data_IF_425277772350
#
_entry.id   IF_425277772350
#
_cell.length_a   1.000
_cell.length_b   1.000
_cell.length_c   1.000
_cell.angle_alpha   90.00
_cell.angle_beta   90.00
_cell.angle_gamma   90.00
#
_symmetry.space_group_name_H-M   'P 1'
#
loop_
_entity.id
_entity.type
_entity.pdbx_description
1 polymer ?
#
# COMPACT_ATOMS: atom_id res chain seq x y z
N UNK A 1 10.28 1.37 15.37
CA UNK A 1 9.22 1.59 14.87
C UNK A 1 8.02 2.12 15.75
N UNK A 2 7.07 1.18 16.37
CA UNK A 2 6.20 1.20 17.18
C UNK A 2 6.23 2.91 18.46
N UNK A 3 7.91 3.20 19.00
CA UNK A 3 8.26 4.25 19.11
C UNK A 3 8.23 5.47 18.13
N UNK A 4 8.37 5.63 17.26
CA UNK A 4 8.82 6.33 16.15
C UNK A 4 7.68 6.61 15.56
N UNK A 5 6.26 5.39 15.45
CA UNK A 5 5.17 6.07 15.16
C UNK A 5 4.65 6.84 15.72
N UNK A 6 4.30 6.21 16.90
CA UNK A 6 4.08 7.31 18.32
C UNK A 6 4.27 8.42 18.53
N UNK A 7 5.66 8.69 17.80
CA UNK A 7 6.55 10.13 18.08
C UNK A 7 5.87 11.24 16.68
N UNK A 8 5.27 10.21 16.16
CA UNK A 8 4.84 11.12 14.94
C UNK A 8 3.94 11.58 15.09
N UNK A 9 2.96 10.89 15.96
CA UNK A 9 1.48 11.23 16.10
C UNK A 9 1.19 12.23 16.74
N UNK A 10 1.94 11.56 17.93
CA UNK A 10 1.67 12.21 19.40
C UNK A 10 2.48 13.65 19.60
N UNK A 11 3.85 13.78 18.80
CA UNK A 11 4.61 14.55 18.49
C UNK A 11 5.29 15.45 17.82
N UNK A 12 4.62 14.91 16.73
CA UNK A 12 4.62 16.04 15.18
C UNK A 12 6.36 15.19 15.02
N UNK A 13 7.19 14.22 15.58
CA UNK A 13 8.38 14.08 15.02
C UNK A 13 8.47 12.55 14.18
N UNK A 14 8.55 13.17 12.86
CA UNK A 14 9.20 12.13 12.34
C UNK A 14 10.62 11.76 12.49
N UNK A 15 10.68 10.02 11.81
CA UNK A 15 11.61 9.75 11.69
C UNK A 15 11.72 8.82 10.07
N UNK A 16 12.54 9.48 9.12
CA UNK A 16 12.52 9.32 7.66
C UNK A 16 12.59 7.56 7.33
N UNK A 17 13.21 7.13 8.22
CA UNK A 17 13.81 5.25 7.77
C UNK A 17 13.01 4.48 9.13
N UNK A 18 11.86 5.28 9.66
CA UNK A 18 10.95 4.47 10.76
C UNK A 18 10.17 4.86 11.11
N UNK A 19 8.83 4.96 10.23
CA UNK A 19 7.58 5.44 10.05
C UNK A 19 6.66 4.61 9.61
N UNK A 20 5.02 4.86 8.91
CA UNK A 20 3.93 4.01 8.17
C UNK A 20 4.34 3.13 7.44
N UNK A 21 5.22 3.77 6.51
CA UNK A 21 5.96 2.83 5.02
C UNK A 21 7.30 2.54 5.75
N UNK A 22 7.80 2.71 6.72
CA UNK A 22 9.12 2.30 6.57
C UNK A 22 9.64 1.23 7.85
N UNK A 23 10.16 0.12 7.90
CA UNK A 23 9.87 -0.46 9.38
C UNK A 23 9.89 -2.26 9.04
N UNK A 24 9.59 -2.61 10.35
CA UNK A 24 9.67 -3.86 9.98
C UNK A 24 8.27 -4.73 9.56
N UNK A 25 7.34 -3.36 10.03
CA UNK A 25 6.11 -3.49 9.87
C UNK A 25 5.17 -2.22 9.52
N UNK A 26 5.16 -2.77 7.54
CA UNK A 26 4.84 -1.46 6.79
C UNK A 26 3.35 -0.39 7.40
N UNK A 27 2.66 0.11 7.85
CA UNK A 27 1.67 0.20 8.65
C UNK A 27 0.23 0.75 7.87
N UNK A 28 0.64 0.07 6.49
CA UNK A 28 -0.17 0.61 5.46
C UNK A 28 -1.66 -1.01 5.84
N UNK A 29 -1.41 -1.54 7.26
CA UNK A 29 -2.18 -2.11 7.07
C UNK A 29 -3.62 -2.58 7.98
N UNK A 30 -4.00 -1.87 7.34
CA UNK A 30 -5.64 -1.35 7.54
C UNK A 30 -6.52 -1.15 6.08
N UNK A 31 -6.30 -2.41 5.73
CA UNK A 31 -7.61 -3.10 5.16
C UNK A 31 -7.98 -4.17 5.13
N UNK A 32 -9.02 -4.74 4.56
CA UNK A 32 -9.79 -6.03 4.68
C UNK A 32 -8.56 -6.93 4.04
N UNK A 33 -8.10 -8.11 4.48
CA UNK A 33 -7.77 -9.22 3.49
C UNK A 33 -9.23 -9.64 2.34
N UNK A 34 -9.61 -8.39 2.04
CA UNK A 34 -10.62 -8.66 0.77
C UNK A 34 -9.84 -9.05 -0.39
N UNK A 35 -10.18 -10.24 -0.59
CA UNK A 35 -10.00 -10.72 -2.07
C UNK A 35 -10.32 -10.06 -3.20
N UNK A 36 -9.11 -9.09 -3.38
CA UNK A 36 -9.33 -7.61 -4.78
C UNK A 36 -9.07 -8.10 -6.01
N UNK A 37 -10.17 -8.63 -6.59
CA UNK A 37 -10.56 -9.41 -7.36
C UNK A 37 -9.73 -9.11 -9.15
N UNK A 38 -8.43 -8.53 -8.54
CA UNK A 38 -7.86 -8.07 -9.82
C UNK A 38 -6.43 -8.91 -10.33
N UNK A 39 -5.73 -9.30 -9.23
CA UNK A 39 -5.07 -10.16 -9.41
C UNK A 39 -5.28 -11.67 -9.86
N UNK A 40 -4.71 -12.05 -10.86
CA UNK A 40 -5.29 -13.71 -10.93
C UNK A 40 -4.09 -14.13 -9.87
N UNK A 41 -4.52 -14.10 -8.61
CA UNK A 41 -3.97 -14.58 -7.64
C UNK A 41 -5.27 -16.22 -7.61
N UNK A 42 -4.68 -17.00 -8.06
CA UNK A 42 -5.40 -18.58 -7.58
C UNK A 42 -5.52 -18.43 -6.17
N UNK A 43 -7.36 -19.20 -6.15
CA UNK A 43 -7.76 -19.17 -5.23
C UNK A 43 -6.62 -20.02 -4.35
N UNK A 44 -6.05 -20.89 -4.11
CA UNK A 44 -5.60 -21.78 -3.49
C UNK A 44 -4.22 -21.25 -3.00
N UNK A 45 -3.48 -20.22 -4.07
CA UNK A 45 -2.55 -18.97 -3.08
C UNK A 45 -2.34 -18.44 -2.34
N UNK A 46 -3.81 -17.82 -2.38
CA UNK A 46 -4.34 -16.52 -1.66
C UNK A 46 -5.00 -17.62 -0.33
N UNK A 47 -5.57 -18.64 -0.30
CA UNK A 47 -5.72 -19.66 0.92
C UNK A 47 -4.57 -19.75 1.57
N UNK A 48 -3.16 -20.17 1.16
CA UNK A 48 -2.28 -20.52 1.92
C UNK A 48 -1.76 -19.19 2.49
N UNK A 49 -1.62 -17.92 1.86
CA UNK A 49 -1.51 -16.85 2.73
C UNK A 49 -2.26 -16.72 3.72
N UNK A 50 -3.47 -17.07 3.58
CA UNK A 50 -4.38 -16.51 5.04
C UNK A 50 -4.24 -18.05 6.24
N UNK A 51 -3.85 -19.33 5.48
CA UNK A 51 -3.62 -20.12 6.43
C UNK A 51 -2.08 -19.72 7.15
N UNK A 52 -1.10 -19.69 6.51
CA UNK A 52 0.28 -19.14 7.12
C UNK A 52 -0.30 -18.03 8.28
N UNK A 53 -0.50 -17.21 7.90
CA UNK A 53 -1.22 -15.92 9.23
C UNK A 53 -2.10 -16.33 10.10
N UNK A 54 -2.62 -17.37 9.81
CA UNK A 54 -3.39 -18.24 10.50
C UNK A 54 -2.32 -19.13 12.09
N UNK A 55 -1.75 -20.19 11.11
CA UNK A 55 -0.19 -20.42 11.75
C UNK A 55 0.94 -19.80 12.35
N UNK A 56 0.61 -18.65 12.40
CA UNK A 56 1.60 -17.42 12.72
C UNK A 56 0.37 -16.93 13.83
N UNK A 57 -0.52 -17.00 14.59
CA UNK A 57 -1.72 -16.75 15.58
C UNK A 57 -2.81 -15.48 15.05
N UNK A 58 -3.14 -15.05 13.70
CA UNK A 58 -3.91 -14.76 13.15
C UNK A 58 -5.24 -15.79 13.42
N UNK A 59 -6.26 -14.94 13.59
CA UNK A 59 -7.79 -15.68 14.50
C UNK A 59 -7.72 -16.59 13.13
N UNK A 60 -8.37 -17.87 13.12
CA UNK A 60 -9.25 -18.91 12.51
C UNK A 60 -10.24 -18.07 11.93
N UNK A 61 -10.85 -17.37 12.08
CA UNK A 61 -12.03 -16.69 11.33
C UNK A 61 -11.81 -16.08 9.94
N UNK A 62 -10.45 -15.25 9.99
CA UNK A 62 -10.00 -15.16 8.26
C UNK A 62 -10.12 -15.97 7.36
N UNK A 63 -10.11 -17.26 7.63
CA UNK A 63 -10.24 -17.86 6.44
C UNK A 63 -11.86 -18.35 6.09
N UNK A 64 -12.95 -17.68 6.55
CA UNK A 64 -14.04 -18.19 6.25
C UNK A 64 -15.23 -16.27 6.69
N UNK A 65 -14.25 -15.49 7.23
CA UNK A 65 -15.14 -13.89 6.72
C UNK A 65 -15.22 -13.85 5.24
N UNK A 66 -16.23 -13.36 4.82
CA UNK A 66 -16.33 -12.57 3.31
C UNK A 66 -16.05 -11.42 3.80
N UNK A 67 -15.30 -10.58 4.92
CA UNK A 67 -14.87 -9.20 4.80
C UNK A 67 -13.63 -9.58 5.86
N UNK A 68 -12.65 -10.39 5.69
CA UNK A 68 -11.79 -10.28 7.13
C UNK A 68 -10.87 -9.35 7.17
N UNK A 69 -10.95 -8.91 8.46
CA UNK A 69 -10.15 -7.55 9.19
C UNK A 69 -9.52 -8.36 9.73
N UNK A 70 -7.85 -8.21 9.88
CA UNK A 70 -6.74 -8.63 10.89
C UNK A 70 -6.24 -7.31 12.37
N UNK A 71 -6.68 -6.20 12.34
CA UNK A 71 -6.16 -4.80 12.79
C UNK A 71 -5.08 -4.81 13.13
N UNK A 72 -4.22 -3.75 13.15
CA UNK A 72 -2.99 -3.42 13.52
C UNK A 72 -2.52 -4.24 14.49
N UNK A 73 -3.08 -3.95 15.62
CA UNK A 73 -3.24 -4.46 17.09
C UNK A 73 -2.64 -6.13 16.97
N UNK A 74 -3.34 -6.88 16.16
CA UNK A 74 -2.92 -8.19 16.15
C UNK A 74 -1.94 -8.39 15.20
N UNK A 75 -1.34 -7.62 13.93
CA UNK A 75 -0.43 -8.35 13.02
C UNK A 75 0.69 -7.86 13.94
N UNK A 76 0.82 -6.57 14.14
CA UNK A 76 2.21 -6.38 14.85
C UNK A 76 3.08 -7.80 15.52
N UNK A 77 2.33 -8.26 16.44
CA UNK A 77 3.12 -9.37 17.05
C UNK A 77 3.24 -10.41 16.28
N UNK A 78 2.01 -10.97 15.31
CA UNK A 78 2.42 -11.78 14.10
C UNK A 78 3.47 -11.47 13.28
N UNK A 79 4.14 -10.50 12.66
CA UNK A 79 5.22 -10.36 12.17
C UNK A 79 6.46 -10.16 13.04
N UNK A 80 6.41 -10.02 14.46
CA UNK A 80 7.52 -10.28 15.02
C UNK A 80 8.01 -11.84 15.19
N UNK A 81 6.68 -12.66 15.21
CA UNK A 81 6.75 -14.45 15.36
C UNK A 81 7.61 -14.58 14.01
N UNK A 82 6.83 -14.20 12.95
CA UNK A 82 7.25 -14.24 11.42
C UNK A 82 9.25 -14.20 11.12
N UNK A 83 9.58 -13.01 11.84
CA UNK A 83 10.92 -12.83 11.88
C UNK A 83 11.53 -13.65 13.07
N UNK A 84 10.78 -14.14 13.53
CA UNK A 84 12.04 -14.92 15.20
C UNK A 84 12.40 -16.27 13.86
N UNK A 85 11.59 -16.49 12.91
CA UNK A 85 11.18 -17.63 12.18
C UNK A 85 12.28 -17.92 11.09
N UNK A 86 12.54 -16.90 10.65
CA UNK A 86 13.33 -16.80 9.54
C UNK A 86 15.00 -16.07 9.71
N UNK A 87 15.21 -15.99 11.01
CA UNK A 87 16.42 -16.55 11.63
C UNK A 87 17.39 -15.38 10.85
N UNK A 88 17.28 -14.86 10.06
CA UNK A 88 18.24 -14.24 8.89
C UNK A 88 17.81 -12.56 8.75
N UNK A 89 16.99 -12.11 8.86
CA UNK A 89 16.75 -10.37 8.73
C UNK A 89 17.68 -9.66 9.21
N UNK A 90 18.27 -8.77 8.54
CA UNK A 90 18.83 -7.54 8.72
C UNK A 90 17.93 -6.10 8.56
N UNK A 91 18.22 -5.81 9.98
CA UNK A 91 17.00 -4.21 10.08
C UNK A 91 18.27 -3.20 10.31
N UNK A 92 17.93 -1.99 10.30
CA UNK A 92 18.46 -0.73 10.32
C UNK A 92 19.16 -0.66 9.04
N UNK A 93 19.49 -1.37 7.84
CA UNK A 93 20.42 -1.57 6.83
C UNK A 93 19.15 -0.95 5.26
N UNK A 94 19.80 -0.15 4.76
CA UNK A 94 18.77 0.56 3.26
C UNK A 94 19.82 0.18 2.06
N UNK A 95 19.21 -0.29 1.02
CA UNK A 95 19.92 -0.74 0.23
C UNK A 95 19.36 0.92 -0.79
N UNK A 96 20.83 1.57 -1.34
CA UNK A 96 21.26 2.81 -1.97
C UNK A 96 21.47 2.77 -3.16
N UNK A 97 21.41 1.53 -3.70
CA UNK A 97 22.30 1.23 -5.34
C UNK A 97 22.30 -0.74 -5.62
N UNK A 98 21.79 -0.38 -7.20
CA UNK A 98 22.36 -1.78 -7.51
C UNK A 98 23.87 -2.33 -8.09
N UNK A 99 24.46 -3.12 -7.46
CA UNK A 99 25.64 -3.60 -8.93
C UNK A 99 25.33 -4.09 -9.58
N UNK A 100 25.40 -3.34 -10.78
CA UNK A 100 25.31 -4.39 -12.39
C UNK A 100 26.36 -4.26 -12.97
N UNK A 101 26.01 -5.88 -13.35
CA UNK A 101 27.50 -6.29 -14.55
C UNK A 101 26.96 -7.01 -15.85
N UNK A 102 27.23 -6.10 -17.14
CA UNK A 102 26.58 -6.83 -18.53
C UNK A 102 25.32 -6.90 -18.16
N UNK A 103 24.53 -6.21 -17.80
CA UNK A 103 22.91 -6.17 -17.32
C UNK A 103 22.44 -7.40 -16.60
N UNK A 104 23.20 -7.59 -15.46
CA UNK A 104 22.76 -8.62 -14.57
C UNK A 104 23.06 -7.78 -13.47
N UNK A 105 22.15 -8.39 -12.31
CA UNK A 105 22.84 -7.55 -11.10
C UNK A 105 23.39 -8.57 -10.56
N UNK A 106 24.37 -8.50 -9.90
CA UNK A 106 25.54 -9.07 -9.17
C UNK A 106 25.59 -8.78 -7.64
N UNK A 107 24.89 -7.69 -7.33
CA UNK A 107 24.72 -7.27 -5.25
C UNK A 107 23.97 -6.02 -5.59
N UNK A 108 24.00 -5.37 -3.84
CA UNK A 108 23.61 -3.83 -3.67
C UNK A 108 24.56 -3.13 -2.73
N UNK A 109 24.27 -2.07 -2.93
CA UNK A 109 25.42 -1.02 -2.16
C UNK A 109 24.11 -0.63 -0.89
N UNK A 110 24.89 -1.01 0.24
CA UNK A 110 23.59 -0.73 1.63
C UNK A 110 24.64 0.66 2.13
N UNK A 111 23.52 1.04 2.66
CA UNK A 111 23.79 1.82 4.41
C UNK A 111 23.14 1.68 5.64
N UNK A 112 23.64 1.81 6.74
CA UNK A 112 23.49 2.14 8.23
C UNK A 112 21.90 2.83 8.13
N UNK A 113 20.41 2.89 7.96
CA UNK A 113 19.74 3.53 8.33
C UNK A 113 19.60 4.39 9.78
N UNK A 114 20.62 4.19 10.76
CA UNK A 114 20.58 5.05 12.23
C UNK A 114 21.74 5.96 11.84
N UNK A 115 22.65 5.88 11.21
CA UNK A 115 23.33 7.17 11.22
C UNK A 115 23.21 8.24 9.89
N UNK A 116 22.99 9.35 11.03
CA UNK A 116 22.30 10.62 10.14
C UNK A 116 23.37 11.10 9.80
N UNK A 117 24.48 10.73 9.56
CA UNK A 117 25.58 11.57 9.56
C UNK A 117 26.96 11.24 8.74
N UNK A 118 26.94 11.42 7.42
CA UNK A 118 27.53 10.87 5.95
C UNK A 118 27.57 9.99 5.71
N UNK A 119 27.80 9.68 4.05
CA UNK A 119 27.87 8.64 3.46
C UNK A 119 28.53 7.91 3.48
N UNK A 120 29.75 7.46 4.08
CA UNK A 120 31.11 7.39 4.51
C UNK A 120 30.78 5.11 4.83
N UNK A 121 29.92 4.94 4.98
CA UNK A 121 29.63 3.64 5.58
C UNK A 121 28.80 3.01 4.38
N UNK A 122 29.34 3.21 3.39
CA UNK A 122 28.28 2.36 2.23
C UNK A 122 28.96 1.06 1.81
N UNK A 123 28.52 -0.25 2.38
CA UNK A 123 29.09 -1.22 2.11
C UNK A 123 28.59 -2.07 0.60
N UNK A 124 29.17 -2.90 0.01
CA UNK A 124 29.08 -3.80 -1.08
C UNK A 124 28.97 -5.21 -0.54
N UNK A 125 28.07 -5.80 -1.01
CA UNK A 125 27.38 -7.14 -0.80
C UNK A 125 26.74 -7.81 -2.35
N UNK A 126 27.35 -8.74 -2.16
CA UNK A 126 27.80 -9.47 -3.44
C UNK A 126 26.49 -10.72 -3.75
N UNK A 127 25.40 -10.67 -4.44
CA UNK A 127 24.51 -11.64 -4.31
C UNK A 127 24.19 -12.16 -5.96
N UNK A 128 23.67 -13.15 -6.67
CA UNK A 128 23.34 -13.88 -7.44
C UNK A 128 21.75 -13.29 -8.50
N UNK A 129 21.03 -13.04 -7.00
CA UNK A 129 19.77 -12.27 -7.45
C UNK A 129 19.18 -11.83 -6.49
N UNK A 130 18.15 -10.36 -6.98
CA UNK A 130 17.42 -9.63 -5.83
C UNK A 130 16.19 -9.53 -6.04
N UNK A 131 15.24 -9.86 -4.84
CA UNK A 131 13.61 -9.51 -5.03
C UNK A 131 13.36 -7.74 -4.51
N UNK A 132 12.86 -7.46 -5.31
CA UNK A 132 12.71 -5.95 -4.91
C UNK A 132 11.28 -5.76 -4.91
N UNK A 133 11.02 -5.62 -3.42
CA UNK A 133 9.86 -5.59 -2.35
C UNK A 133 9.68 -4.38 -1.71
N UNK A 134 9.71 -3.27 -1.92
CA UNK A 134 10.24 -1.87 -1.63
C UNK A 134 9.07 -1.60 -0.87
N UNK A 135 8.12 -1.94 -1.59
CA UNK A 135 6.91 -1.07 -1.64
C UNK A 135 6.61 0.35 -2.28
N UNK A 136 5.33 1.09 -2.68
CA UNK A 136 5.45 2.29 -3.54
C UNK A 136 5.96 3.71 -2.72
N UNK A 137 6.41 3.76 -1.79
CA UNK A 137 6.57 4.73 -1.16
C UNK A 137 8.61 5.41 -0.79
N UNK A 138 8.90 3.62 -1.12
CA UNK A 138 10.21 3.93 -1.55
C UNK A 138 10.75 4.69 -2.95
N UNK A 139 11.96 5.30 -3.20
CA UNK A 139 12.21 5.87 -4.35
C UNK A 139 12.89 4.88 -4.05
N UNK A 140 13.01 4.14 -6.06
CA UNK A 140 13.74 2.97 -6.44
C UNK A 140 15.46 3.55 -6.28
N UNK A 141 16.37 2.28 -6.11
CA UNK A 141 17.55 2.91 -5.96
C UNK A 141 17.93 3.19 -7.95
N UNK A 142 19.33 4.17 -7.55
CA UNK A 142 19.67 4.98 -9.01
C UNK A 142 19.62 4.38 -10.16
N UNK A 143 20.55 2.88 -9.59
CA UNK A 143 20.75 2.41 -11.10
C UNK A 143 18.98 1.48 -11.35
N UNK A 144 18.75 1.52 -10.22
CA UNK A 144 16.91 0.50 -11.17
C UNK A 144 16.25 1.74 -11.65
N UNK A 145 16.82 3.30 -11.52
CA UNK A 145 16.06 4.04 -12.67
C UNK A 145 16.65 3.67 -14.22
N UNK A 146 17.45 3.13 -14.25
CA UNK A 146 18.26 3.02 -15.42
C UNK A 146 17.32 1.90 -15.91
N UNK A 147 16.76 0.95 -15.13
CA UNK A 147 16.03 0.00 -15.85
C UNK A 147 14.31 0.39 -16.19
N UNK A 148 14.13 1.73 -16.11
CA UNK A 148 12.88 2.46 -16.44
C UNK A 148 13.50 2.56 -17.74
N UNK A 149 13.05 1.94 -19.06
CA UNK A 149 13.70 2.46 -20.47
C UNK A 149 12.27 3.08 -20.99
N UNK A 150 12.68 4.25 -21.31
CA UNK A 150 11.09 4.41 -22.52
C UNK A 150 10.14 5.18 -22.00
N UNK A 151 9.18 5.99 -22.51
CA UNK A 151 7.82 6.91 -22.69
C UNK A 151 6.94 6.67 -22.10
N UNK A 152 6.88 5.24 -21.57
CA UNK A 152 5.54 4.62 -21.47
C UNK A 152 5.49 3.80 -19.79
N UNK A 153 6.23 3.86 -18.99
CA UNK A 153 6.52 3.09 -17.34
C UNK A 153 5.80 3.83 -16.53
N UNK A 154 5.09 4.97 -17.07
CA UNK A 154 3.64 5.76 -16.19
C UNK A 154 2.42 5.17 -16.14
N UNK A 155 1.92 4.64 -15.18
CA UNK A 155 1.20 4.01 -15.33
C UNK A 155 -0.08 4.98 -14.99
N UNK A 156 -1.55 4.75 -15.46
CA UNK A 156 -2.59 5.04 -14.85
C UNK A 156 -2.59 5.66 -13.51
N UNK A 157 -2.03 6.22 -12.72
CA UNK A 157 -1.85 6.26 -10.96
C UNK A 157 -3.36 6.77 -10.50
N UNK A 158 -4.00 6.13 -9.89
CA UNK A 158 -5.11 6.56 -8.80
C UNK A 158 -4.69 7.28 -7.95
N UNK A 159 -5.09 8.39 -7.78
CA UNK A 159 -5.07 9.51 -7.16
C UNK A 159 -5.99 10.82 -6.96
N UNK A 160 -5.49 10.97 -5.85
CA UNK A 160 -6.30 12.39 -5.35
C UNK A 160 -7.35 12.10 -4.88
N UNK A 161 -7.81 11.46 -3.16
CA UNK A 161 -8.76 12.71 -2.94
C UNK A 161 -8.67 12.97 -1.21
N UNK A 162 -10.03 13.15 -0.75
CA UNK A 162 -10.19 13.80 0.15
C UNK A 162 -10.43 12.83 0.89
N UNK A 163 -9.53 12.74 2.13
CA UNK A 163 -10.23 11.80 3.39
C UNK A 163 -11.24 12.98 3.81
N UNK A 164 -12.22 12.97 3.15
CA UNK A 164 -12.98 13.46 4.08
C UNK A 164 -13.15 12.84 5.48
N UNK A 165 -12.88 14.04 6.16
CA UNK A 165 -13.50 14.07 7.92
C UNK A 165 -14.88 14.67 7.64
N UNK A 166 -15.76 13.65 7.42
CA UNK A 166 -16.96 13.76 7.80
C UNK A 166 -17.11 13.66 9.49
N UNK A 167 -16.43 14.95 10.24
CA UNK A 167 -17.27 14.87 11.13
C UNK A 167 -18.23 15.90 11.08
N UNK A 168 -19.53 14.04 11.10
CA UNK A 168 -20.61 14.49 11.00
C UNK A 168 -20.81 14.19 12.56
N UNK A 169 -20.58 15.32 13.44
CA UNK A 169 -21.42 15.78 14.27
C UNK A 169 -22.35 15.04 14.27
N UNK A 170 -22.80 13.82 14.63
CA UNK A 170 -24.08 12.81 14.69
C UNK A 170 -24.53 12.40 13.24
N UNK A 171 -23.61 11.23 12.60
CA UNK A 171 -24.04 10.38 12.14
C UNK A 171 -24.14 9.19 13.23
N UNK A 172 -25.00 9.35 13.78
CA UNK A 172 -25.38 7.93 15.31
C UNK A 172 -25.53 6.99 14.16
N UNK A 173 -24.64 5.56 14.28
CA UNK A 173 -24.56 4.44 13.45
C UNK A 173 -26.37 3.80 13.78
N UNK A 174 -26.61 4.24 14.60
CA UNK A 174 -28.70 4.14 14.04
C UNK A 174 -29.46 4.60 13.12
N UNK A 175 -29.45 5.63 12.99
CA UNK A 175 -30.07 6.62 11.69
C UNK A 175 -29.56 7.14 10.56
N UNK A 176 -28.96 6.71 9.79
CA UNK A 176 -28.59 6.29 8.18
C UNK A 176 -28.53 4.59 7.92
N UNK A 177 -28.78 5.01 6.17
CA UNK A 177 -29.35 3.63 5.56
C UNK A 177 -28.25 2.56 5.63
N UNK A 178 -27.60 1.93 6.26
CA UNK A 178 -27.00 0.66 6.59
C UNK A 178 -28.37 0.31 7.28
N UNK A 179 -28.93 0.64 8.14
CA UNK A 179 -30.19 0.31 8.55
C UNK A 179 -30.91 -1.06 7.76
N UNK A 180 -31.06 -0.37 6.39
CA UNK A 180 -31.81 -1.67 4.99
C UNK A 180 -30.72 -2.99 5.12
N UNK A 181 -29.36 -2.63 4.82
CA UNK A 181 -28.10 -3.73 4.92
C UNK A 181 -27.95 -5.00 6.12
N UNK A 182 -28.52 -4.09 7.16
CA UNK A 182 -28.47 -4.97 8.23
C UNK A 182 -30.01 -5.54 8.94
N UNK A 183 -30.88 -5.02 8.21
CA UNK A 183 -31.97 -4.94 9.19
C UNK A 183 -32.80 -6.39 9.56
N UNK A 184 -31.92 -6.76 8.16
CA UNK A 184 -32.21 -8.51 8.40
C UNK A 184 -31.52 -9.12 9.11
N UNK A 185 -30.00 -8.74 9.06
CA UNK A 185 -29.17 -9.77 10.53
C UNK A 185 -30.03 -9.36 12.18
N UNK A 186 -30.32 -7.60 11.91
CA UNK A 186 -30.95 -7.06 13.40
C UNK A 186 -32.12 -8.25 14.12
N UNK A 187 -32.58 -8.69 13.33
CA UNK A 187 -33.51 -9.75 13.80
C UNK A 187 -33.37 -11.04 13.83
N UNK A 188 -32.02 -11.70 13.25
CA UNK A 188 -31.51 -12.61 13.46
C UNK A 188 -30.49 -12.47 14.74
N UNK A 189 -30.14 -11.46 15.07
CA UNK A 189 -29.05 -11.01 16.12
C UNK A 189 -29.95 -10.94 17.64
N UNK A 190 -31.07 -10.61 17.42
CA UNK A 190 -32.14 -10.02 18.36
C UNK A 190 -32.81 -10.88 18.71
N UNK A 191 -32.68 -12.48 17.83
CA UNK A 191 -33.09 -13.77 18.10
C UNK A 191 -31.65 -14.64 18.73
N UNK A 192 -30.38 -13.80 19.38
CA UNK A 192 -29.57 -14.52 20.02
C UNK A 192 -28.70 -15.01 18.72
N UNK A 193 -28.84 -15.02 17.41
CA UNK A 193 -27.89 -15.52 16.62
C UNK A 193 -26.86 -14.60 16.10
N UNK A 194 -25.54 -14.65 17.06
CA UNK A 194 -24.39 -13.67 16.15
C UNK A 194 -24.48 -12.16 16.65
N UNK A 195 -23.64 -11.32 15.73
CA UNK A 195 -23.19 -10.06 16.07
C UNK A 195 -23.52 -9.92 15.00
N UNK A 196 -24.11 -8.23 14.79
CA UNK A 196 -24.24 -7.50 13.60
C UNK A 196 -22.62 -7.06 13.25
N UNK A 197 -22.13 -7.12 12.05
CA UNK A 197 -20.57 -7.30 11.59
C UNK A 197 -20.86 -5.76 11.65
N UNK A 198 -19.62 -4.74 11.92
CA UNK A 198 -19.18 -3.73 11.54
C UNK A 198 -19.48 -3.02 10.49
N UNK A 199 -20.50 -2.24 10.27
CA UNK A 199 -20.88 -1.63 9.06
C UNK A 199 -19.89 -0.68 8.25
N UNK A 200 -19.54 -1.38 6.79
CA UNK A 200 -18.80 -0.75 6.09
C UNK A 200 -19.53 -0.14 4.88
N UNK A 201 -18.95 0.63 4.02
CA UNK A 201 -19.62 1.31 2.64
C UNK A 201 -18.24 1.35 0.80
N UNK A 202 -18.55 0.69 0.37
CA UNK A 202 -18.37 1.31 -0.99
C UNK A 202 -18.75 1.75 -1.96
N UNK A 203 -18.74 3.42 -1.99
CA UNK A 203 -19.30 3.84 -3.40
C UNK A 203 -18.39 3.88 -4.41
N UNK A 204 -18.71 4.34 -5.35
CA UNK A 204 -18.18 4.82 -7.08
C UNK A 204 -19.19 5.99 -7.69
N UNK A 205 -18.79 7.03 -8.29
CA UNK A 205 -19.28 7.72 -8.35
C UNK A 205 -18.38 7.85 -10.10
N UNK A 206 -19.20 8.15 -11.63
CA UNK A 206 -18.85 8.46 -12.83
C UNK A 206 -19.22 10.24 -12.60
N UNK A 207 -18.15 10.97 -12.57
CA UNK A 207 -18.33 12.23 -13.22
C UNK A 207 -17.97 12.67 -14.63
N UNK A 208 -18.76 13.07 -15.19
CA UNK A 208 -18.38 13.42 -16.79
C UNK A 208 -18.64 15.03 -16.59
N UNK A 209 -17.64 15.86 -17.21
CA UNK A 209 -17.26 17.28 -17.39
C UNK A 209 -18.12 18.24 -18.13
N UNK A 210 -18.60 17.04 -18.64
CA UNK A 210 -19.52 17.44 -20.14
C UNK A 210 -20.27 18.52 -19.45
N UNK A 211 -20.66 19.95 -19.25
CA UNK A 211 -21.38 20.77 -18.23
C UNK A 211 -20.93 21.95 -16.94
N UNK A 212 -19.38 21.41 -16.72
CA UNK A 212 -18.38 22.04 -16.07
C UNK A 212 -17.65 23.36 -16.86
N UNK A 213 -17.88 24.48 -16.54
CA UNK A 213 -16.85 25.57 -16.96
C UNK A 213 -15.66 25.25 -16.45
N UNK A 214 -15.28 24.56 -17.75
CA UNK A 214 -13.61 24.79 -17.80
C UNK A 214 -12.23 25.43 -18.22
N UNK A 215 -10.99 25.69 -17.45
CA UNK A 215 -10.26 26.74 -18.62
C UNK A 215 -10.45 26.49 -19.92
N UNK A 216 -9.99 27.71 -20.59
CA UNK A 216 -10.81 27.51 -22.03
C UNK A 216 -9.86 26.42 -23.28
N UNK A 217 -9.39 25.80 -22.77
CA UNK A 217 -9.11 24.55 -23.49
C UNK A 217 -8.51 23.17 -23.13
N UNK A 218 -9.37 23.12 -22.24
CA UNK A 218 -9.74 21.32 -21.79
C UNK A 218 -10.75 21.04 -22.27
N UNK A 219 -10.43 19.17 -22.93
CA UNK A 219 -11.97 18.86 -23.52
C UNK A 219 -12.62 18.03 -22.12
N UNK A 220 -13.52 17.95 -22.21
CA UNK A 220 -14.61 16.92 -21.23
C UNK A 220 -13.46 15.97 -21.02
N UNK A 221 -13.39 15.07 -19.62
CA UNK A 221 -12.98 14.41 -19.27
C UNK A 221 -14.22 13.88 -18.31
N UNK A 222 -13.98 11.85 -18.56
CA UNK A 222 -14.83 10.97 -17.71
C UNK A 222 -13.81 10.86 -16.60
N UNK A 223 -13.90 11.39 -15.19
CA UNK A 223 -13.59 10.90 -14.12
C UNK A 223 -14.19 9.72 -13.48
N UNK A 224 -13.65 8.78 -12.89
CA UNK A 224 -14.20 7.89 -11.15
C UNK A 224 -13.48 8.23 -10.40
N UNK A 225 -14.62 8.37 -9.52
CA UNK A 225 -14.29 8.53 -8.09
C UNK A 225 -15.06 7.61 -6.73
N UNK A 226 -14.18 6.96 -5.94
CA UNK A 226 -14.69 6.13 -5.16
C UNK A 226 -13.62 6.02 -4.10
N UNK A 227 -14.39 5.24 -2.77
CA UNK A 227 -13.97 5.21 -1.62
C UNK A 227 -12.93 3.77 -1.63
N UNK A 228 -12.09 4.52 -1.11
CA UNK A 228 -10.70 3.65 -0.75
C UNK A 228 -10.11 3.24 0.36
N UNK A 229 -9.57 2.28 0.83
CA UNK A 229 -9.55 2.24 2.19
C UNK A 229 -10.42 2.54 3.34
N UNK A 230 -11.72 2.03 3.18
CA UNK A 230 -12.66 2.76 4.32
C UNK A 230 -12.62 2.14 5.35
N UNK A 231 -11.76 2.55 6.97
CA UNK A 231 -11.91 1.73 8.17
C UNK A 231 -13.22 2.21 8.80
N UNK A 232 -13.83 1.14 9.05
CA UNK A 232 -15.04 1.01 10.54
C UNK A 232 -14.39 0.88 11.42
N UNK A 233 -14.80 1.77 12.72
CA UNK A 233 -14.53 2.47 13.68
C UNK A 233 -12.74 2.56 13.78
N UNK A 234 -12.15 3.07 12.58
CA UNK A 234 -11.14 3.60 12.88
C UNK A 234 -10.29 5.28 13.28
N UNK A 235 -9.47 5.28 12.66
CA UNK A 235 -8.61 6.79 12.92
C UNK A 235 -8.21 7.25 11.66
N UNK A 236 -7.81 8.16 11.07
CA UNK A 236 -6.77 8.58 9.94
C UNK A 236 -5.23 8.72 10.79
N UNK A 237 -4.67 8.45 9.89
CA UNK A 237 -2.99 8.71 10.38
C UNK A 237 -2.09 9.47 9.56
N UNK A 238 -0.78 10.07 9.73
CA UNK A 238 0.05 10.91 9.31
C UNK A 238 0.93 9.73 8.59
N UNK A 239 1.24 9.42 7.51
CA UNK A 239 2.09 8.38 6.68
C UNK A 239 3.03 9.34 6.05
N UNK A 240 3.00 10.83 6.15
CA UNK A 240 4.44 11.29 5.76
C UNK A 240 5.80 10.35 5.88
N UNK A 241 6.39 10.43 4.57
CA UNK A 241 7.88 10.21 4.84
C UNK A 241 9.09 10.85 4.27
N UNK A 242 8.84 12.39 4.17
CA UNK A 242 9.68 13.35 4.55
C UNK A 242 8.63 14.60 4.98
N UNK A 243 9.97 15.34 5.88
CA UNK A 243 9.38 16.59 6.61
C UNK A 243 8.68 17.49 6.15
N UNK A 244 9.00 17.65 4.84
CA UNK A 244 8.40 19.13 4.13
C UNK A 244 7.18 18.52 3.16
N UNK A 245 6.32 17.02 3.76
CA UNK A 245 5.26 16.64 2.93
C UNK A 245 4.34 15.99 4.13
N UNK A 246 3.07 16.51 3.47
CA UNK A 246 2.02 15.41 4.37
C UNK A 246 1.17 14.69 3.77
N UNK A 247 0.96 13.55 4.18
CA UNK A 247 0.01 12.53 3.54
C UNK A 247 -0.47 11.85 4.68
N UNK A 248 -1.40 11.62 4.37
CA UNK A 248 -2.70 10.43 5.25
C UNK A 248 -2.95 9.41 4.59
N UNK A 249 -3.35 8.60 5.75
CA UNK A 249 -4.14 7.19 5.40
C UNK A 249 -5.19 6.91 6.09
N UNK A 250 -5.77 5.96 6.06
CA UNK A 250 -6.78 5.29 7.07
C UNK A 250 -5.99 4.06 8.02
N UNK A 251 -6.54 4.04 9.51
CA UNK A 251 -6.06 2.70 10.38
C UNK A 251 -7.76 2.69 11.11
N UNK A 252 -7.42 1.41 11.70
CA UNK A 252 -8.71 0.65 12.49
C UNK A 252 -7.94 -0.28 13.33
N UNK A 253 -8.05 -1.08 14.68
CA UNK A 253 -7.82 -1.67 15.28
C UNK A 253 -8.88 -3.15 15.18
N UNK A 254 -8.28 -4.52 15.79
CA UNK A 254 -8.70 -5.55 15.68
C UNK A 254 -10.76 -5.42 16.29
N UNK A 255 -10.45 -4.67 16.73
CA UNK A 255 -12.25 -4.09 17.64
C UNK A 255 -13.10 -3.02 16.76
N UNK A 256 -12.29 -2.29 16.19
CA UNK A 256 -12.76 -1.46 14.99
C UNK A 256 -14.03 -0.36 15.57
N UNK A 257 -13.53 0.12 17.69
CA UNK A 257 -14.58 0.46 18.02
C UNK A 257 -14.21 2.14 18.24
N UNK A 258 -13.73 2.61 17.56
CA UNK A 258 -13.65 3.97 17.49
C UNK A 258 -15.10 4.48 17.59
N UNK A 259 -15.36 5.71 17.59
CA UNK A 259 -16.44 6.69 17.38
C UNK A 259 -16.79 6.64 15.87
N UNK A 260 -15.56 6.92 14.93
CA UNK A 260 -15.65 7.76 13.11
C UNK A 260 -15.26 6.32 12.84
N UNK A 261 -15.92 6.50 11.49
CA UNK A 261 -15.24 5.40 10.04
C UNK A 261 -14.82 6.85 9.20
N UNK A 262 -13.95 6.12 8.96
CA UNK A 262 -13.32 6.98 7.83
C UNK A 262 -12.55 6.24 6.13
N UNK A 263 -12.65 6.65 5.08
CA UNK A 263 -12.42 6.40 4.07
C UNK A 263 -11.85 7.60 2.88
N UNK A 264 -10.31 7.35 2.00
CA UNK A 264 -10.49 8.51 1.07
C UNK A 264 -11.43 8.38 0.17
N UNK A 265 -12.12 9.29 -0.41
CA UNK A 265 -12.88 9.32 -1.52
C UNK A 265 -11.55 9.81 -2.35
N UNK A 266 -11.55 8.81 -3.58
CA UNK A 266 -10.29 9.20 -4.44
C UNK A 266 -11.08 9.10 -6.34
N UNK A 267 -10.23 10.00 -6.80
CA UNK A 267 -10.00 10.02 -8.17
C UNK A 267 -9.46 9.54 -9.40
N UNK A 268 -9.19 9.57 -10.26
CA UNK A 268 -8.14 8.34 -11.18
C UNK A 268 -7.58 9.43 -11.80
N UNK A 269 -5.98 9.63 -11.80
CA UNK A 269 -5.26 10.59 -13.09
C UNK A 269 -4.26 9.64 -13.70
N UNK A 270 -4.30 10.46 -14.78
CA UNK A 270 -3.39 9.89 -15.96
C UNK A 270 -2.05 10.82 -16.36
N UNK A 271 -1.54 9.93 -17.11
CA UNK A 271 -0.54 10.46 -17.70
C UNK A 271 -0.65 12.10 -18.10
N UNK A 272 -1.72 12.12 -18.19
CA UNK A 272 -2.12 13.24 -19.50
C UNK A 272 -2.77 14.61 -18.11
N UNK A 273 -2.63 14.24 -17.15
CA UNK A 273 -2.45 15.24 -16.09
C UNK A 273 -1.49 15.58 -15.83
N UNK A 274 -0.27 14.57 -15.79
CA UNK A 274 1.03 15.18 -15.43
C UNK A 274 1.50 15.80 -16.47
N UNK A 275 1.29 15.88 -17.53
CA UNK A 275 1.04 16.17 -18.87
C UNK A 275 0.73 18.08 -18.82
N UNK A 276 -0.28 17.93 -18.47
CA UNK A 276 -0.79 19.32 -17.86
C UNK A 276 -0.22 20.05 -16.77
N UNK A 277 0.85 19.91 -16.10
CA UNK A 277 1.74 20.31 -14.89
C UNK A 277 2.89 20.14 -15.62
N UNK A 278 3.39 19.78 -16.99
CA UNK A 278 4.83 20.10 -17.86
C UNK A 278 5.47 18.82 -16.99
N UNK A 279 4.65 17.80 -16.40
CA UNK A 279 6.01 16.94 -15.91
C UNK A 279 6.11 15.79 -16.91
N UNK A 280 7.09 16.32 -18.02
CA UNK A 280 7.35 15.05 -18.61
C UNK A 280 8.87 14.14 -18.15
N UNK A 281 8.80 13.46 -16.99
CA UNK A 281 10.10 12.92 -16.65
C UNK A 281 9.55 11.78 -16.36
N UNK A 282 10.67 10.47 -16.36
CA UNK A 282 10.34 9.13 -15.92
C UNK A 282 9.60 8.94 -14.63
N UNK A 283 9.74 9.32 -13.75
CA UNK A 283 8.75 9.62 -12.93
C UNK A 283 8.00 10.57 -12.37
N UNK A 284 7.17 10.58 -13.30
CA UNK A 284 6.41 12.15 -13.25
C UNK A 284 5.33 11.29 -12.41
N UNK A 285 4.74 10.80 -12.22
CA UNK A 285 4.10 10.21 -11.42
C UNK A 285 4.28 10.49 -9.93
N UNK A 286 5.40 9.85 -9.43
CA UNK A 286 6.29 10.42 -7.68
C UNK A 286 5.90 11.73 -8.08
N UNK A 287 6.94 12.58 -8.60
CA UNK A 287 6.56 13.97 -8.42
C UNK A 287 5.34 14.91 -8.51
N UNK A 288 4.70 14.37 -9.09
CA UNK A 288 2.63 14.76 -8.97
C UNK A 288 2.53 14.44 -7.78
N UNK A 289 3.09 13.44 -6.86
CA UNK A 289 3.00 13.12 -5.39
C UNK A 289 3.25 13.96 -4.34
N UNK A 290 4.62 14.14 -4.48
CA UNK A 290 5.08 15.37 -4.22
C UNK A 290 5.17 16.62 -3.88
N UNK A 291 4.71 16.97 -4.95
CA UNK A 291 3.85 18.21 -5.78
C UNK A 291 2.84 18.70 -4.72
N UNK A 292 1.87 17.83 -4.31
CA UNK A 292 0.52 17.67 -3.75
C UNK A 292 0.77 17.91 -2.20
N UNK A 293 1.95 16.69 -2.16
CA UNK A 293 2.09 16.42 -0.17
C UNK A 293 3.01 17.86 0.14
N UNK A 294 3.80 18.27 -0.45
CA UNK A 294 4.70 19.81 -0.14
C UNK A 294 3.18 20.45 0.37
N UNK A 295 2.73 20.98 -1.15
CA UNK A 295 1.24 22.30 -1.04
C UNK A 295 0.06 21.46 0.39
N UNK A 296 0.00 20.43 0.36
CA UNK A 296 -0.89 19.67 1.61
C UNK A 296 0.17 20.29 3.29
N UNK A 297 1.18 19.82 3.44
CA UNK A 297 2.22 20.62 4.21
C UNK A 297 2.23 21.88 4.21
N UNK A 298 3.07 22.86 3.08
CA UNK A 298 2.45 24.15 3.15
C UNK A 298 0.91 25.09 3.66
N UNK A 299 -0.02 24.68 3.22
CA UNK A 299 -1.27 24.78 3.50
C UNK A 299 -2.05 24.24 4.79
N UNK A 300 -0.82 23.89 6.02
CA UNK A 300 -0.93 22.81 7.27
C UNK A 300 0.62 23.82 7.85
N UNK A 301 0.65 24.97 7.58
CA UNK A 301 1.68 25.96 8.26
C UNK A 301 2.78 24.58 8.85
N UNK A 302 3.08 23.76 7.74
CA UNK A 302 3.96 22.66 8.23
C UNK A 302 3.53 21.97 9.48
N UNK A 303 4.78 21.20 10.29
CA UNK A 303 5.04 20.94 11.17
C UNK A 303 3.75 20.00 11.65
N UNK A 304 3.61 18.80 10.46
CA UNK A 304 2.65 17.64 9.94
C UNK A 304 0.99 18.27 10.41
N UNK A 305 0.88 19.23 10.78
CA UNK A 305 -0.49 19.96 10.82
C UNK A 305 -1.59 19.66 9.51
N UNK A 306 -2.56 19.07 9.68
CA UNK A 306 -3.25 18.25 8.67
C UNK A 306 -4.20 19.64 7.85
N UNK A 307 -4.29 20.25 6.69
CA UNK A 307 -5.20 21.17 6.65
C UNK A 307 -6.89 20.61 6.83
N UNK A 308 -8.09 20.95 7.60
CA UNK A 308 -9.07 20.62 7.45
C UNK A 308 -10.50 21.56 7.30
N UNK A 309 -10.89 20.98 6.30
CA UNK A 309 -12.28 22.07 5.67
C UNK A 309 -13.41 20.92 5.88
N UNK A 310 -14.22 21.43 6.62
CA UNK A 310 -15.34 20.81 6.50
C UNK A 310 -15.84 20.45 5.38
N UNK A 311 -16.67 19.43 5.10
CA UNK A 311 -17.37 19.48 3.61
C UNK A 311 -18.94 20.53 3.46
N UNK A 312 -19.40 21.12 4.27
CA UNK A 312 -20.63 22.41 4.00
C UNK A 312 -19.65 23.46 3.67
N UNK A 313 -18.25 23.72 4.35
CA UNK A 313 -17.74 25.08 4.09
C UNK A 313 -16.96 24.54 2.78
N UNK A 314 -16.43 23.81 2.55
CA UNK A 314 -15.74 22.69 0.87
C UNK A 314 -16.84 23.12 -0.20
N UNK A 315 -17.86 22.30 0.03
CA UNK A 315 -19.15 22.59 -1.06
C UNK A 315 -19.76 24.29 -1.40
N UNK A 316 -19.78 25.08 -0.29
CA UNK A 316 -20.22 26.41 -0.60
C UNK A 316 -19.53 27.20 -1.05
N UNK A 317 -18.05 26.83 -0.87
CA UNK A 317 -16.79 28.18 -0.99
C UNK A 317 -16.67 27.97 -2.39
N UNK A 318 -17.37 28.82 -3.07
CA UNK A 318 -17.39 29.27 -4.68
C UNK A 318 -16.06 30.21 -5.35
N UNK A 319 -15.37 30.85 -4.20
CA UNK A 319 -14.35 31.72 -4.07
C UNK A 319 -12.97 30.69 -4.05
N UNK A 320 -12.81 30.02 -3.44
CA UNK A 320 -11.77 28.90 -3.11
C UNK A 320 -10.92 28.50 -4.78
N UNK A 321 -9.77 29.15 -5.03
CA UNK A 321 -9.42 28.01 -6.17
C UNK A 321 -9.50 26.53 -5.92
N UNK A 322 -9.56 26.03 -7.02
CA UNK A 322 -9.51 24.59 -7.20
C UNK A 322 -8.17 23.83 -6.48
N UNK A 323 -7.29 23.96 -6.78
CA UNK A 323 -6.01 23.82 -5.67
C UNK A 323 -6.14 23.78 -4.26
N UNK A 324 -6.60 25.33 -3.90
CA UNK A 324 -6.98 25.52 -2.37
C UNK A 324 -7.99 24.34 -1.46
N UNK A 325 -9.09 24.24 -2.85
CA UNK A 325 -10.11 22.95 -2.48
C UNK A 325 -9.50 22.00 -2.30
N UNK A 326 -8.68 21.44 -3.09
CA UNK A 326 -7.94 20.07 -2.79
C UNK A 326 -7.07 19.59 -2.15
N UNK A 327 -6.55 20.47 -1.24
CA UNK A 327 -5.52 20.30 -0.88
C UNK A 327 -6.06 21.42 1.02
N UNK A 328 -7.01 21.72 0.98
CA UNK A 328 -7.99 22.08 2.46
C UNK A 328 -8.27 20.78 3.06
N UNK A 329 -8.23 19.79 2.07
CA UNK A 329 -8.82 18.31 2.82
C UNK A 329 -7.61 17.67 3.26
N UNK A 330 -7.38 17.00 4.08
CA UNK A 330 -6.04 15.82 4.55
C UNK A 330 -6.22 15.39 3.18
N UNK A 331 -5.06 14.44 2.51
CA UNK A 331 -4.45 14.39 1.49
C UNK A 331 -3.66 12.76 1.70
N UNK A 332 -5.02 12.13 0.68
CA UNK A 332 -4.70 10.70 0.39
C UNK A 332 -3.84 10.65 -0.81
N UNK A 333 -2.68 10.69 -1.20
CA UNK A 333 -1.61 10.67 -2.46
C UNK A 333 -1.15 8.79 -2.92
N UNK A 334 -0.88 8.23 -2.12
CA UNK A 334 -0.19 7.26 -2.04
C UNK A 334 -0.97 6.10 -2.23
N UNK A 335 -1.98 6.02 -3.03
CA UNK A 335 -3.30 4.78 -3.13
C UNK A 335 -2.44 3.54 -3.83
N UNK A 336 -1.51 3.84 -4.82
CA UNK A 336 -0.97 2.86 -5.61
C UNK A 336 0.32 3.19 -6.16
N UNK A 337 1.33 2.68 -6.24
CA UNK A 337 2.55 2.54 -7.07
C UNK A 337 2.13 3.55 -8.48
N UNK A 338 2.59 4.64 -8.79
CA UNK A 338 2.94 5.85 -9.81
C UNK A 338 3.42 5.05 -11.09
N UNK A 339 4.53 4.20 -10.59
CA UNK A 339 5.65 3.53 -11.67
C UNK A 339 5.05 1.98 -11.43
N UNK A 340 5.33 1.24 -12.62
CA UNK A 340 5.18 -0.35 -12.95
C UNK A 340 7.09 -0.58 -13.72
N UNK A 341 7.39 -1.68 -12.73
CA UNK A 341 8.88 -2.08 -13.19
C UNK A 341 8.80 -3.65 -14.19
N UNK A 342 8.91 -3.15 -15.52
CA UNK A 342 8.47 -4.04 -16.51
C UNK A 342 9.29 -5.39 -16.17
N UNK A 343 8.41 -6.69 -16.03
CA UNK A 343 8.99 -8.07 -15.96
C UNK A 343 8.18 -8.87 -16.55
N UNK A 344 8.85 -10.66 -17.13
CA UNK A 344 8.29 -11.74 -17.87
C UNK A 344 6.88 -12.05 -17.00
N UNK A 345 6.63 -13.02 -17.78
CA UNK A 345 5.38 -13.80 -17.16
C UNK A 345 5.67 -14.89 -16.20
N UNK A 346 7.05 -15.94 -16.55
CA UNK A 346 7.54 -16.63 -15.93
C UNK A 346 9.08 -17.00 -16.56
N UNK A 347 10.14 -16.51 -15.28
CA UNK A 347 9.69 -16.52 -14.35
C UNK A 347 9.79 -14.97 -13.23
N UNK A 348 8.94 -14.35 -13.61
CA UNK A 348 8.52 -12.95 -12.96
C UNK A 348 10.46 -12.04 -12.91
N UNK A 349 11.03 -12.55 -13.81
CA UNK A 349 12.42 -11.43 -13.68
C UNK A 349 12.39 -10.14 -14.65
N UNK A 350 12.66 -9.45 -14.14
CA UNK A 350 12.59 -7.84 -14.81
C UNK A 350 13.37 -8.00 -16.15
N UNK A 351 12.65 -6.80 -17.02
CA UNK A 351 12.69 -7.29 -19.11
C UNK A 351 14.20 -6.98 -19.56
N UNK A 352 14.68 -5.85 -18.30
CA UNK A 352 15.55 -4.92 -19.01
C UNK A 352 16.60 -5.56 -17.92
N UNK A 353 17.07 -6.12 -16.85
CA UNK A 353 17.62 -6.36 -16.43
C UNK A 353 17.70 -7.63 -15.34
N UNK A 354 18.55 -8.49 -16.14
CA UNK A 354 18.72 -10.22 -14.75
C UNK A 354 19.09 -10.00 -13.80
N UNK A 355 18.04 -10.94 -13.27
CA UNK A 355 18.72 -11.40 -11.91
C UNK A 355 17.84 -10.61 -10.99
N UNK A 356 17.00 -9.55 -11.64
CA UNK A 356 16.13 -8.68 -10.52
C UNK A 356 14.73 -9.15 -11.23
N UNK A 357 14.24 -9.31 -9.78
CA UNK A 357 12.45 -9.81 -9.76
C UNK A 357 11.74 -8.58 -8.71
N UNK A 358 10.98 -7.88 -9.58
CA UNK A 358 10.48 -6.75 -9.01
C UNK A 358 8.89 -7.29 -8.55
N UNK A 359 8.44 -6.92 -7.01
CA UNK A 359 7.01 -7.72 -6.99
C UNK A 359 6.36 -6.58 -6.29
N UNK A 360 5.35 -6.91 -5.60
CA UNK A 360 4.45 -5.81 -4.55
C UNK A 360 4.10 -5.03 -5.43
N UNK A 361 3.32 -3.76 -4.13
CA UNK A 361 2.68 -2.87 -4.56
C UNK A 361 3.78 -1.93 -5.58
N UNK A 362 5.23 -1.56 -5.08
CA UNK A 362 5.91 -0.74 -5.12
C UNK A 362 6.08 -1.19 -6.77
N UNK A 363 5.91 -2.12 -7.19
CA UNK A 363 6.61 -2.97 -8.94
C UNK A 363 5.04 -2.62 -10.04
N UNK A 364 4.11 -2.55 -9.45
CA UNK A 364 2.67 -2.24 -9.69
C UNK A 364 1.96 -3.60 -10.24
N UNK A 365 2.41 -4.28 -8.93
CA UNK A 365 1.74 -6.22 -9.21
C UNK A 365 0.84 -6.68 -8.28
N UNK A 366 0.74 -5.48 -7.13
CA UNK A 366 0.26 -5.88 -5.75
C UNK A 366 -0.58 -4.91 -6.15
N UNK A 367 -1.77 -4.87 -4.95
CA UNK A 367 -2.77 -4.05 -4.73
C UNK A 367 -3.03 -3.80 -3.20
N UNK A 368 -2.65 -5.10 -2.36
CA UNK A 368 -2.88 -4.90 -1.09
C UNK A 368 -2.29 -6.44 -0.44
N UNK A 369 -2.39 -6.70 0.85
CA UNK A 369 -1.07 -7.88 1.71
C UNK A 369 -1.44 -9.14 1.04
N UNK A 370 -2.52 -9.21 0.57
CA UNK A 370 -2.86 -11.11 0.08
C UNK A 370 -2.13 -11.19 -0.54
N UNK A 371 -2.20 -10.17 -2.31
CA UNK A 371 -1.52 -10.05 -3.56
C UNK A 371 -0.39 -9.77 -3.38
N UNK A 372 0.59 -8.67 -2.67
CA UNK A 372 1.86 -8.84 -2.16
C UNK A 372 2.39 -10.37 -1.89
N UNK A 373 1.96 -10.95 -0.90
CA UNK A 373 2.34 -12.05 -0.31
C UNK A 373 2.55 -12.98 -1.26
N UNK A 374 1.50 -13.23 -2.10
CA UNK A 374 0.95 -14.11 -3.88
C UNK A 374 2.43 -13.75 -4.30
N UNK A 375 2.69 -12.77 -4.86
CA UNK A 375 3.49 -12.12 -5.63
C UNK A 375 5.18 -12.47 -5.03
N UNK A 376 5.23 -12.35 -3.74
CA UNK A 376 6.48 -13.21 -3.07
C UNK A 376 6.54 -14.04 -3.08
N UNK A 377 5.50 -15.35 -2.82
CA UNK A 377 5.88 -16.63 -2.59
C UNK A 377 5.99 -17.03 -4.22
N UNK A 378 5.29 -16.15 -5.55
CA UNK A 378 5.68 -16.53 -6.65
C UNK A 378 7.01 -16.23 -7.14
N UNK A 379 7.46 -15.27 -7.18
CA UNK A 379 9.07 -15.01 -7.01
C UNK A 379 9.86 -15.97 -6.48
N UNK A 380 9.74 -16.15 -4.90
CA UNK A 380 10.42 -17.59 -4.30
C UNK A 380 10.47 -18.59 -5.46
N UNK A 381 9.32 -19.09 -5.73
CA UNK A 381 9.32 -19.97 -6.50
C UNK A 381 10.45 -20.24 -8.03
N UNK A 382 9.72 -18.79 -8.17
CA UNK A 382 10.52 -18.75 -10.18
C UNK A 382 12.25 -18.38 -9.58
N UNK A 383 12.90 -18.22 -8.85
CA UNK A 383 13.94 -18.56 -8.36
C UNK A 383 15.08 -19.76 -7.51
N UNK A 384 13.90 -20.33 -7.60
CA UNK A 384 14.04 -21.86 -7.17
C UNK A 384 14.24 -22.85 -8.01
N UNK A 385 13.21 -22.35 -9.18
CA UNK A 385 13.15 -23.09 -10.63
C UNK A 385 14.68 -22.70 -11.63
N UNK A 386 15.23 -21.53 -11.39
CA UNK A 386 16.75 -21.27 -11.75
C UNK A 386 17.54 -21.52 -11.34
N UNK A 387 17.19 -21.84 -10.10
CA UNK A 387 18.57 -23.01 -9.21
C UNK A 387 18.37 -24.24 -9.42
N UNK A 388 17.56 -24.68 -10.49
CA UNK A 388 17.17 -26.11 -10.25
C UNK A 388 16.78 -26.79 -9.20
N UNK A 389 16.42 -26.40 -7.94
CA UNK A 389 15.91 -26.92 -7.08
C UNK A 389 14.67 -27.08 -7.22
N UNK A 390 13.42 -27.16 -7.86
CA UNK A 390 12.10 -27.37 -8.22
C UNK A 390 12.02 -27.42 -9.71
N UNK A 391 11.49 -28.22 -10.26
CA UNK A 391 10.59 -28.36 -11.53
C UNK A 391 9.19 -29.09 -11.50
N UNK A 392 8.49 -27.79 -12.06
CA UNK A 392 7.06 -27.89 -11.97
C UNK A 392 6.08 -26.66 -11.95
N UNK A 393 5.08 -26.69 -11.83
CA UNK A 393 4.31 -25.10 -11.62
C UNK A 393 4.17 -25.53 -9.84
N UNK A 394 4.00 -24.17 -9.16
CA UNK A 394 3.72 -23.84 -7.41
C UNK A 394 2.24 -24.37 -7.33
N UNK A 395 0.97 -24.50 -8.33
CA UNK A 395 -0.11 -25.46 -8.57
C UNK A 395 0.20 -26.98 -7.95
N UNK A 396 1.19 -27.39 -8.40
CA UNK A 396 1.39 -28.86 -8.08
C UNK A 396 1.29 -29.20 -6.46
N UNK A 397 2.41 -27.53 -6.27
CA UNK A 397 2.46 -27.74 -5.20
C UNK A 397 1.19 -27.39 -4.05
N UNK A 398 0.94 -26.53 -4.13
CA UNK A 398 -0.54 -25.72 -3.42
C UNK A 398 -1.93 -26.79 -3.36
N UNK A 399 -2.03 -27.46 -4.58
CA UNK A 399 -2.96 -28.56 -4.69
C UNK A 399 -2.69 -29.41 -3.88
N UNK A 400 -1.33 -30.18 -3.80
CA UNK A 400 -1.38 -31.82 -3.35
C UNK A 400 -0.62 -31.20 -1.91
N UNK A 401 -0.41 -30.19 -1.39
CA UNK A 401 -0.67 -30.24 0.16
C UNK A 401 -1.72 -30.08 0.69
N UNK A 402 -1.83 -31.15 1.76
CA UNK A 402 -2.56 -31.60 2.73
C UNK A 402 -1.92 -30.58 3.80
N UNK A 403 -2.60 -29.73 4.58
CA UNK A 403 -1.85 -28.99 5.71
C UNK A 403 -0.78 -29.27 6.47
N UNK A 404 0.22 -28.46 5.84
CA UNK A 404 1.58 -28.26 6.83
C UNK A 404 2.77 -28.23 6.74
N UNK A 405 3.02 -28.14 5.36
CA UNK A 405 4.24 -28.62 4.23
C UNK A 405 5.00 -27.71 4.11
N UNK A 406 4.77 -26.33 3.38
CA UNK A 406 5.39 -25.33 2.31
C UNK A 406 6.49 -24.55 3.23
N UNK A 407 5.87 -23.96 4.82
CA UNK A 407 7.24 -23.33 4.80
C UNK A 407 8.52 -23.87 5.25
N UNK A 408 8.51 -25.55 5.54
CA UNK A 408 9.85 -26.42 5.48
C UNK A 408 10.08 -27.05 4.18
N UNK A 409 9.17 -26.91 3.68
CA UNK A 409 9.68 -27.18 1.90
C UNK A 409 9.98 -25.62 1.19
N UNK A 410 9.65 -24.37 1.48
CA UNK A 410 10.71 -23.06 1.19
C UNK A 410 11.75 -23.03 2.15
N UNK A 411 11.81 -23.02 3.86
CA UNK A 411 12.82 -22.97 4.41
C UNK A 411 13.98 -24.23 4.00
N UNK A 412 13.12 -25.19 3.93
CA UNK A 412 14.54 -26.41 3.00
C UNK A 412 15.47 -26.64 2.00
N UNK A 413 14.51 -25.63 0.71
CA UNK A 413 15.18 -25.58 -0.35
C UNK A 413 16.10 -23.96 -0.60
N UNK A 414 15.74 -23.08 0.53
CA UNK A 414 16.58 -21.86 0.74
C UNK A 414 17.58 -21.94 1.21
N UNK A 415 17.93 -23.19 2.31
CA UNK A 415 18.91 -22.83 3.36
C UNK A 415 19.93 -24.24 2.87
N UNK A 416 19.32 -24.85 1.60
CA UNK A 416 20.23 -25.58 0.81
C UNK A 416 21.31 -24.73 0.02
N UNK A 417 20.91 -24.05 -0.39
CA UNK A 417 21.67 -22.97 -1.36
C UNK A 417 22.82 -21.94 -0.75
#
# INVERSE_FOLDING_TARGET
>A
MGRDIGALVVRRILQEESNFFFGEVISRFTYVLQRTSRVRAVPTASAEVLETLVRFGAPPKILVDGKTHLGTDKLIPLLQDFGVTLKSWVFGTRVDDLLVKDKHVVGVKVSDSRENRSPSTSQQLGYDAMVLAVGHSAAPPNKALDVFPGKDNNREAYWGGFTNWTSYKSLDVRNWPPIWEYSGLANEVQSGRGKVPVADYKVVEYVNTDGIALPSNSAPRNRSCYSFCMCPGGQVVLTSTNPSELCVSGMSFSRQSSKWANAALVVTVSSKDFAALDLHIPLAGVEFQRMFERRAAAMGEGNFVVPDCRQEVYLNNKEATLLQLLVSSSLQTRTSSPVQISQSADPCECTSLRGLYPIGEGAGYAGGIVSAAVGGMYSGFAWAKCLSLFHGSIELILGKAQSGKILTALCSLLCKS
#
